data_IF_729366019040
#
_entry.id   IF_729366019040
#
_cell.length_a   1.000
_cell.length_b   1.000
_cell.length_c   1.000
_cell.angle_alpha   90.00
_cell.angle_beta   90.00
_cell.angle_gamma   90.00
#
_symmetry.space_group_name_H-M   'P 1'
#
loop_
_entity.id
_entity.type
_entity.pdbx_description
1 polymer ?
#
# COMPACT_ATOMS: atom_id res chain seq x y z
N UNK A 1 -1.21 -13.97 20.13
CA UNK A 1 -1.85 -12.40 21.03
C UNK A 1 -1.82 -11.60 19.55
N UNK A 2 -0.79 -11.93 18.11
CA UNK A 2 -0.59 -10.96 16.99
C UNK A 2 -1.86 -11.42 16.41
N UNK A 3 -2.71 -12.35 15.97
CA UNK A 3 -3.37 -12.91 15.33
C UNK A 3 -5.09 -11.39 15.30
N UNK A 4 -4.88 -11.49 16.62
CA UNK A 4 -6.01 -10.50 17.50
C UNK A 4 -5.64 -8.90 17.28
N UNK A 5 -4.48 -8.85 17.22
CA UNK A 5 -3.82 -7.32 17.16
C UNK A 5 -4.04 -7.26 15.64
N UNK A 6 -3.65 -7.69 14.57
CA UNK A 6 -3.70 -7.56 13.18
C UNK A 6 -5.81 -7.05 12.64
N UNK A 7 -6.54 -8.21 12.92
CA UNK A 7 -7.49 -8.11 12.91
C UNK A 7 -8.76 -7.22 13.63
N UNK A 8 -7.88 -6.59 14.88
CA UNK A 8 -8.18 -5.67 15.54
C UNK A 8 -7.99 -3.77 14.56
N UNK A 9 -6.64 -4.03 14.27
CA UNK A 9 -6.36 -3.05 13.60
C UNK A 9 -7.20 -2.78 11.85
N UNK A 10 -7.19 -3.66 11.47
CA UNK A 10 -8.04 -3.79 10.29
C UNK A 10 -9.62 -3.43 10.48
N UNK A 11 -9.95 -3.77 11.55
CA UNK A 11 -11.36 -3.40 11.77
C UNK A 11 -11.80 -1.94 12.19
N UNK A 12 -10.08 -1.40 13.13
CA UNK A 12 -10.01 -0.56 13.58
C UNK A 12 -10.19 1.03 12.71
N UNK A 13 -9.10 0.69 11.81
CA UNK A 13 -8.29 1.45 10.43
C UNK A 13 -9.56 2.16 9.37
N UNK A 14 -10.55 1.89 9.06
CA UNK A 14 -11.84 2.13 8.50
C UNK A 14 -12.51 3.22 9.42
N UNK A 15 -13.06 2.97 11.12
CA UNK A 15 -13.45 3.76 11.68
C UNK A 15 -12.77 4.93 12.25
N UNK A 16 -11.52 4.82 12.26
CA UNK A 16 -10.36 5.59 12.62
C UNK A 16 -9.83 6.54 11.80
N UNK A 17 -10.02 6.34 10.56
CA UNK A 17 -9.30 7.04 9.38
C UNK A 17 -10.42 8.27 9.02
N UNK A 18 -11.59 8.28 9.22
CA UNK A 18 -12.47 9.09 8.79
C UNK A 18 -11.94 10.33 9.64
N UNK A 19 -11.98 9.61 11.19
CA UNK A 19 -11.43 10.86 11.90
C UNK A 19 -10.10 11.37 11.87
N UNK A 20 -9.02 10.57 11.88
CA UNK A 20 -8.05 10.79 11.52
C UNK A 20 -8.16 11.85 10.55
N UNK A 21 -8.58 12.02 9.06
CA UNK A 21 -8.82 12.58 8.19
C UNK A 21 -9.62 14.11 8.32
N UNK A 22 -10.72 14.19 9.39
CA UNK A 22 -11.40 14.77 9.67
C UNK A 22 -10.60 16.04 10.63
N UNK A 23 -9.39 15.36 11.29
CA UNK A 23 -8.18 16.13 12.38
C UNK A 23 -7.08 17.01 11.32
N UNK A 24 -6.83 15.97 9.94
CA UNK A 24 -5.53 17.04 9.27
C UNK A 24 -6.87 17.76 8.13
N UNK A 25 -7.81 17.83 7.89
CA UNK A 25 -8.61 18.57 7.54
C UNK A 25 -9.14 20.03 8.25
N UNK A 26 -9.79 19.95 9.33
CA UNK A 26 -9.57 20.41 10.55
C UNK A 26 -8.34 21.65 10.84
N UNK A 27 -7.54 20.93 11.01
CA UNK A 27 -5.93 21.43 11.36
C UNK A 27 -5.92 22.82 9.77
N UNK A 28 -5.95 21.82 8.70
CA UNK A 28 -5.34 22.93 7.35
C UNK A 28 -6.74 23.65 7.13
N UNK A 29 -7.44 23.60 7.72
CA UNK A 29 -8.78 24.94 7.52
C UNK A 29 -8.20 25.51 8.91
N UNK A 30 -8.07 25.43 10.08
CA UNK A 30 -7.63 26.33 10.98
C UNK A 30 -6.07 27.45 10.75
N UNK A 31 -5.35 26.58 10.43
CA UNK A 31 -4.19 27.37 9.60
C UNK A 31 -4.63 28.51 8.46
N UNK A 32 -5.42 27.72 7.19
CA UNK A 32 -6.03 28.48 6.00
C UNK A 32 -6.62 29.45 6.91
N UNK A 33 -7.58 29.72 7.74
CA UNK A 33 -8.60 30.75 8.64
C UNK A 33 -7.45 31.77 9.23
N UNK A 34 -6.46 30.96 9.97
CA UNK A 34 -5.67 32.22 10.57
C UNK A 34 -4.57 32.71 9.72
N UNK A 35 -4.07 32.04 8.76
CA UNK A 35 -3.40 33.10 7.75
C UNK A 35 -4.23 34.09 6.93
N UNK A 36 -5.78 33.40 6.55
CA UNK A 36 -6.53 34.82 6.05
C UNK A 36 -6.48 35.94 7.07
N UNK A 37 -6.45 35.99 8.00
CA UNK A 37 -6.89 36.95 9.51
C UNK A 37 -5.77 37.72 9.48
N UNK A 38 -4.18 36.92 9.46
CA UNK A 38 -2.97 37.45 9.69
C UNK A 38 -3.02 38.33 8.04
N UNK A 39 -3.91 38.07 7.04
CA UNK A 39 -3.81 38.98 5.35
C UNK A 39 -4.05 40.29 6.43
N UNK A 40 -5.65 40.05 6.57
CA UNK A 40 -6.44 41.05 6.64
C UNK A 40 -6.43 42.05 7.22
N UNK A 41 -5.82 41.75 9.13
CA UNK A 41 -5.23 42.39 10.15
C UNK A 41 -3.70 43.03 9.57
N UNK A 42 -2.95 42.11 9.26
CA UNK A 42 -1.50 42.69 9.67
C UNK A 42 -1.12 42.93 7.94
N UNK A 43 -1.86 42.51 7.04
CA UNK A 43 -1.20 42.52 5.60
C UNK A 43 -0.22 42.09 5.41
N UNK A 44 0.19 40.81 6.02
CA UNK A 44 1.53 39.89 5.86
C UNK A 44 1.54 39.06 4.24
N UNK A 45 1.93 39.34 3.76
CA UNK A 45 2.26 38.43 2.19
C UNK A 45 2.76 37.35 2.32
N UNK A 46 3.63 37.10 3.27
CA UNK A 46 4.55 36.14 3.50
C UNK A 46 3.65 34.78 4.02
N UNK A 47 2.80 34.62 4.30
CA UNK A 47 2.18 33.70 5.15
C UNK A 47 1.31 33.29 4.00
N UNK A 48 0.70 34.15 3.05
CA UNK A 48 -0.09 33.48 1.78
C UNK A 48 1.04 32.54 0.86
N UNK A 49 2.43 33.37 1.11
CA UNK A 49 3.39 32.64 -0.07
C UNK A 49 3.74 31.52 0.44
N UNK A 50 3.82 31.43 1.82
CA UNK A 50 3.60 30.07 1.84
C UNK A 50 2.71 28.51 1.92
N UNK A 51 1.64 29.96 2.66
CA UNK A 51 0.25 28.52 2.29
C UNK A 51 -0.14 28.30 0.94
N UNK A 52 0.23 29.09 -0.47
CA UNK A 52 0.13 28.79 -1.61
C UNK A 52 0.86 27.95 -2.25
N UNK A 53 2.21 28.19 -1.52
CA UNK A 53 3.34 26.84 -2.00
C UNK A 53 2.97 25.53 -1.36
N UNK A 54 2.15 25.52 0.06
CA UNK A 54 2.12 24.43 0.61
C UNK A 54 1.13 23.59 -0.64
N UNK A 55 -0.27 24.61 -1.14
CA UNK A 55 -0.82 24.02 -1.66
C UNK A 55 -1.03 23.62 -2.93
N UNK A 56 0.13 24.02 -3.75
CA UNK A 56 0.60 23.61 -5.11
C UNK A 56 1.93 22.86 -5.20
N UNK A 57 2.47 22.23 -3.75
CA UNK A 57 2.85 21.13 -3.39
C UNK A 57 2.13 20.19 -2.89
N UNK A 58 0.64 20.00 -2.81
CA UNK A 58 0.00 19.13 -2.15
C UNK A 58 -0.69 18.69 -3.60
N UNK A 59 -0.83 19.40 -4.52
CA UNK A 59 -1.60 19.52 -5.87
C UNK A 59 -0.60 18.64 -7.05
N UNK A 60 1.05 18.83 -6.98
CA UNK A 60 2.24 19.03 -7.47
C UNK A 60 2.81 17.62 -7.44
N UNK A 61 2.90 17.33 -6.40
CA UNK A 61 3.80 16.02 -5.98
C UNK A 61 2.65 14.77 -5.60
N UNK A 62 3.66 13.81 -6.30
CA UNK A 62 3.03 12.53 -6.50
C UNK A 62 3.36 11.85 -4.83
N UNK A 63 3.18 12.49 -4.07
CA UNK A 63 3.43 11.97 -2.42
C UNK A 63 2.86 10.36 -2.72
N UNK A 64 1.78 9.80 -3.16
CA UNK A 64 1.55 8.43 -2.94
C UNK A 64 2.45 7.36 -4.05
N UNK A 65 2.66 8.13 -5.10
CA UNK A 65 3.74 7.18 -5.91
C UNK A 65 5.35 7.42 -5.45
N UNK A 66 5.89 8.26 -4.95
CA UNK A 66 6.77 8.62 -3.96
C UNK A 66 7.10 7.15 -2.79
N UNK A 67 5.96 7.60 -1.91
CA UNK A 67 6.25 6.23 -1.03
C UNK A 67 6.03 5.10 -1.36
N UNK A 68 4.74 4.61 -2.52
CA UNK A 68 4.94 3.37 -2.97
C UNK A 68 6.54 2.92 -3.51
N UNK A 69 7.00 3.75 -4.54
CA UNK A 69 8.25 3.36 -5.24
C UNK A 69 9.63 3.43 -3.96
N UNK A 70 9.34 4.05 -3.01
CA UNK A 70 9.90 4.24 -1.81
C UNK A 70 10.12 2.45 -0.91
N UNK A 71 8.89 2.02 -0.71
CA UNK A 71 8.52 0.76 0.13
C UNK A 71 9.16 -0.11 -0.80
N UNK A 72 8.50 -0.30 -1.90
CA UNK A 72 9.16 -1.27 -3.07
C UNK A 72 10.56 -1.41 -3.20
N UNK A 73 11.44 -0.33 -3.37
CA UNK A 73 13.04 -0.08 -3.47
C UNK A 73 13.45 -0.74 -2.05
N UNK A 74 13.14 -0.17 -0.94
CA UNK A 74 13.85 -0.44 0.56
C UNK A 74 13.37 -1.89 0.52
N UNK A 75 12.41 -2.63 0.50
CA UNK A 75 11.54 -3.77 0.71
C UNK A 75 11.65 -4.97 -0.42
N UNK A 76 12.58 -4.36 -1.34
CA UNK A 76 13.00 -4.95 -2.88
C UNK A 76 13.87 -6.63 -2.25
N UNK A 77 15.20 -6.31 -1.59
CA UNK A 77 15.78 -7.49 -1.68
C UNK A 77 14.87 -8.35 -0.90
N UNK A 78 14.68 -8.21 0.48
CA UNK A 78 13.85 -9.12 1.04
C UNK A 78 12.58 -9.95 0.74
N UNK A 79 11.90 -9.03 -0.59
CA UNK A 79 10.78 -9.89 -1.19
C UNK A 79 11.50 -10.71 -2.21
N UNK A 80 12.56 -10.44 -2.43
CA UNK A 80 13.29 -11.71 -3.46
C UNK A 80 13.30 -12.48 -2.90
N UNK A 81 14.09 -12.35 -1.72
CA UNK A 81 14.32 -13.11 -0.79
C UNK A 81 12.95 -14.36 -0.09
N UNK A 82 11.84 -13.78 -0.01
CA UNK A 82 10.67 -14.19 0.30
C UNK A 82 10.53 -15.51 -1.04
N UNK A 83 10.38 -14.60 -2.31
CA UNK A 83 9.90 -15.29 -3.58
C UNK A 83 11.14 -16.04 -3.85
N UNK A 84 12.32 -16.18 -3.28
CA UNK A 84 13.21 -17.67 -3.56
C UNK A 84 12.79 -18.99 -2.37
N UNK A 85 12.30 -18.39 -1.52
CA UNK A 85 11.79 -19.49 -0.88
C UNK A 85 10.42 -20.21 -0.92
N UNK A 86 9.44 -19.48 -1.54
CA UNK A 86 8.60 -20.02 -1.77
C UNK A 86 8.82 -20.10 -3.41
N UNK A 87 9.67 -20.49 -4.11
CA UNK A 87 10.00 -21.05 -5.33
C UNK A 87 10.47 -22.61 -4.91
N UNK A 88 11.59 -22.30 -3.65
CA UNK A 88 12.00 -23.73 -3.51
C UNK A 88 11.44 -24.99 -2.42
N UNK A 89 10.42 -24.18 -1.92
CA UNK A 89 9.28 -24.84 -1.69
C UNK A 89 9.58 -24.91 -0.05
N UNK A 90 10.75 -24.01 0.49
CA UNK A 90 10.77 -23.76 1.96
C UNK A 90 9.51 -23.54 2.49
N UNK A 91 9.10 -21.83 2.07
CA UNK A 91 7.19 -21.12 2.18
C UNK A 91 6.48 -22.13 1.45
N UNK A 92 5.70 -22.71 1.85
CA UNK A 92 4.17 -23.26 1.55
C UNK A 92 2.85 -22.78 2.09
N UNK A 93 2.08 -22.99 1.06
CA UNK A 93 0.62 -23.07 1.79
C UNK A 93 0.23 -22.72 3.30
N UNK A 94 0.44 -21.92 3.88
CA UNK A 94 -0.37 -22.64 5.86
C UNK A 94 -1.47 -21.74 6.31
N UNK A 95 -2.29 -21.71 5.24
CA UNK A 95 -3.76 -21.05 5.78
C UNK A 95 -4.67 -22.29 5.62
N UNK A 96 -5.24 -22.61 6.63
CA UNK A 96 -6.11 -23.67 6.34
C UNK A 96 -7.24 -23.60 5.38
N UNK A 97 -7.55 -22.44 5.25
CA UNK A 97 -8.85 -21.92 4.68
C UNK A 97 -8.64 -21.28 2.99
N UNK A 98 -7.44 -21.44 2.69
CA UNK A 98 -6.85 -20.73 1.18
C UNK A 98 -5.73 -21.46 0.92
N UNK A 99 -5.58 -22.39 -0.20
CA UNK A 99 -4.44 -23.09 -0.65
C UNK A 99 -3.52 -22.19 -1.70
N UNK A 100 -3.86 -21.00 -1.75
CA UNK A 100 -3.10 -20.21 -2.58
C UNK A 100 -2.47 -18.89 -1.17
N UNK A 101 -2.81 -19.09 -0.11
CA UNK A 101 -2.17 -17.77 1.00
C UNK A 101 -0.69 -18.70 1.57
N UNK A 102 -0.02 -17.76 1.72
CA UNK A 102 1.10 -17.96 2.47
C UNK A 102 1.28 -17.02 3.35
N UNK A 103 0.90 -17.25 4.87
CA UNK A 103 1.77 -16.27 5.93
C UNK A 103 2.70 -16.32 6.32
N UNK A 104 3.59 -15.22 6.13
CA UNK A 104 4.77 -14.96 5.93
C UNK A 104 5.75 -15.10 7.78
N UNK A 105 6.71 -15.55 7.77
CA UNK A 105 7.46 -15.57 9.04
C UNK A 105 7.31 -13.89 9.64
N UNK A 106 7.57 -13.90 11.13
CA UNK A 106 7.66 -12.58 11.67
C UNK A 106 8.41 -11.17 11.00
N UNK A 107 9.09 -12.36 10.88
CA UNK A 107 10.33 -10.91 10.47
C UNK A 107 10.77 -10.67 8.88
N UNK A 108 9.13 -11.39 8.15
CA UNK A 108 8.85 -10.93 6.69
C UNK A 108 7.40 -10.20 6.82
N UNK A 109 7.15 -10.34 8.00
CA UNK A 109 5.46 -10.05 7.98
C UNK A 109 5.36 -8.33 7.65
N UNK A 110 6.06 -7.78 7.69
CA UNK A 110 6.01 -6.46 7.01
C UNK A 110 5.97 -6.17 5.72
N UNK A 111 6.45 -6.97 4.54
CA UNK A 111 6.65 -7.04 3.41
C UNK A 111 5.41 -7.02 2.62
N UNK A 112 4.25 -7.12 3.37
CA UNK A 112 2.95 -7.85 2.80
C UNK A 112 1.78 -7.44 3.86
N UNK A 113 0.65 -6.28 3.81
CA UNK A 113 0.07 -4.97 4.37
C UNK A 113 -1.46 -6.63 4.81
N UNK A 114 -2.15 -6.23 5.63
CA UNK A 114 -3.27 -7.26 6.28
C UNK A 114 -2.81 -8.59 6.49
N UNK A 115 -1.70 -8.27 7.55
CA UNK A 115 -1.54 -9.44 8.30
C UNK A 115 -0.06 -10.29 8.21
N UNK A 116 0.60 -9.71 7.29
CA UNK A 116 2.45 -10.38 6.55
C UNK A 116 1.37 -11.78 5.90
N UNK A 117 0.66 -12.17 4.58
CA UNK A 117 -0.37 -12.58 4.16
C UNK A 117 0.24 -12.17 2.87
N UNK A 118 0.94 -13.27 1.75
CA UNK A 118 0.91 -13.62 0.50
C UNK A 118 0.38 -14.86 -0.35
N UNK A 119 0.21 -14.22 -1.44
CA UNK A 119 -0.75 -14.77 -2.45
C UNK A 119 0.23 -15.68 -3.80
N UNK A 120 0.24 -16.59 -3.40
CA UNK A 120 0.96 -17.71 -4.76
C UNK A 120 -0.04 -18.25 -5.42
N UNK A 121 0.33 -18.04 -6.85
CA UNK A 121 -0.25 -18.93 -8.15
C UNK A 121 0.36 -19.15 -8.91
N UNK A 122 -0.02 -20.50 -8.93
CA UNK A 122 0.95 -21.43 -10.31
C UNK A 122 0.58 -22.39 -11.09
N UNK A 123 1.27 -21.91 -12.56
CA UNK A 123 0.70 -22.39 -13.99
C UNK A 123 1.67 -22.84 -13.98
N UNK A 124 1.73 -23.89 -14.53
CA UNK A 124 2.57 -25.17 -15.13
C UNK A 124 3.90 -24.78 -15.03
N UNK A 125 4.58 -23.67 -15.49
CA UNK A 125 5.70 -22.97 -15.96
C UNK A 125 6.04 -21.92 -14.93
N UNK A 126 5.02 -21.11 -14.92
CA UNK A 126 4.30 -19.53 -14.40
C UNK A 126 4.36 -19.82 -12.96
N UNK A 127 5.09 -18.65 -12.19
CA UNK A 127 4.66 -18.59 -10.97
C UNK A 127 4.71 -17.04 -10.89
N UNK A 128 3.73 -16.97 -9.94
CA UNK A 128 3.48 -15.54 -9.57
C UNK A 128 3.57 -15.25 -8.00
N UNK A 129 4.03 -14.30 -7.24
CA UNK A 129 3.37 -13.90 -5.91
C UNK A 129 3.02 -12.42 -5.67
N UNK A 130 2.17 -12.53 -5.11
CA UNK A 130 1.51 -10.91 -4.76
C UNK A 130 1.55 -10.91 -3.03
N UNK A 131 2.16 -9.32 -2.87
CA UNK A 131 2.62 -8.93 -1.56
C UNK A 131 1.55 -7.72 -1.72
N UNK A 132 0.96 -7.21 -0.57
CA UNK A 132 -0.29 -6.69 -0.91
C UNK A 132 0.53 -5.29 0.22
N UNK A 133 -0.02 -4.41 -0.66
CA UNK A 133 0.01 -2.67 -0.25
C UNK A 133 -1.17 -2.44 0.89
N UNK A 134 -2.52 -2.85 0.12
CA UNK A 134 -3.29 -2.41 0.22
C UNK A 134 -4.59 -3.78 0.13
N UNK A 135 -5.18 -4.42 1.33
CA UNK A 135 -6.06 -5.10 1.37
C UNK A 135 -7.51 -4.86 1.85
N UNK A 136 -8.28 -4.38 1.24
CA UNK A 136 -9.79 -4.08 1.50
C UNK A 136 -10.66 -5.06 2.11
N UNK A 137 -11.69 -4.34 2.82
CA UNK A 137 -12.79 -6.05 3.06
C UNK A 137 -13.26 -6.67 2.56
N UNK A 138 -13.58 -6.26 1.19
CA UNK A 138 -14.40 -6.60 0.21
C UNK A 138 -13.50 -7.61 -0.93
N UNK A 139 -13.39 -6.66 -2.27
CA UNK A 139 -12.87 -7.40 -3.14
C UNK A 139 -11.39 -6.34 -3.51
N UNK A 140 -10.99 -5.22 -3.18
CA UNK A 140 -10.24 -4.20 -3.59
C UNK A 140 -9.05 -4.20 -3.10
N UNK A 141 -8.19 -4.76 -3.97
CA UNK A 141 -6.61 -4.70 -3.35
C UNK A 141 -5.66 -3.96 -4.09
N UNK A 142 -4.83 -3.54 -3.64
CA UNK A 142 -3.37 -3.70 -4.29
C UNK A 142 -2.44 -3.82 -4.03
N UNK A 143 -0.60 -4.30 -4.52
CA UNK A 143 0.47 -4.91 -4.25
C UNK A 143 1.30 -4.96 -5.24
N UNK A 144 2.42 -5.16 -4.70
CA UNK A 144 3.52 -5.61 -5.70
C UNK A 144 3.68 -6.84 -5.97
N UNK A 145 3.20 -7.54 -7.66
CA UNK A 145 3.52 -8.68 -8.00
C UNK A 145 4.92 -9.25 -8.37
N UNK A 146 5.25 -10.13 -8.33
CA UNK A 146 6.54 -10.98 -9.21
C UNK A 146 5.67 -11.92 -9.60
N UNK A 147 6.24 -11.70 -11.10
CA UNK A 147 6.11 -12.85 -11.93
C UNK A 147 6.83 -12.62 -13.07
N UNK A 148 7.28 -13.67 -14.27
CA UNK A 148 8.00 -13.89 -15.18
C UNK A 148 7.05 -12.94 -15.74
N UNK A 149 5.97 -13.31 -16.14
CA UNK A 149 5.41 -12.26 -17.03
C UNK A 149 4.52 -11.01 -16.92
N UNK A 150 3.74 -10.61 -17.53
CA UNK A 150 2.78 -9.40 -16.63
C UNK A 150 1.26 -10.38 -16.42
N UNK A 151 1.37 -9.82 -15.12
CA UNK A 151 0.50 -10.71 -14.55
C UNK A 151 -1.13 -10.26 -15.38
N UNK A 152 -2.24 -11.01 -15.97
CA UNK A 152 -3.62 -11.40 -16.17
C UNK A 152 -4.57 -10.44 -15.53
N UNK A 153 -5.32 -9.46 -16.12
CA UNK A 153 -6.30 -9.04 -15.35
C UNK A 153 -6.57 -9.44 -14.50
N UNK A 154 -6.91 -11.00 -14.32
CA UNK A 154 -7.94 -11.77 -13.39
C UNK A 154 -7.25 -12.81 -12.40
N UNK A 155 -5.77 -12.29 -12.44
CA UNK A 155 -4.91 -13.00 -11.84
C UNK A 155 -5.41 -12.58 -9.94
N UNK A 156 -4.77 -13.78 -9.56
CA UNK A 156 -5.34 -13.77 -8.13
C UNK A 156 -6.76 -13.78 -7.48
N UNK A 157 -7.51 -14.09 -8.76
CA UNK A 157 -9.01 -13.43 -8.22
C UNK A 157 -9.66 -12.72 -8.12
N UNK A 158 -8.43 -11.05 -8.67
CA UNK A 158 -8.92 -9.91 -8.69
C UNK A 158 -9.53 -9.41 -9.90
N UNK A 159 -10.34 -8.32 -10.46
CA UNK A 159 -10.26 -7.34 -11.89
C UNK A 159 -9.64 -6.20 -11.52
N UNK A 160 -7.70 -6.57 -12.08
CA UNK A 160 -7.45 -5.62 -12.22
C UNK A 160 -7.38 -4.42 -13.23
N UNK A 161 -7.44 -3.02 -12.65
CA UNK A 161 -8.02 -2.01 -13.29
C UNK A 161 -6.44 -1.50 -13.84
N UNK A 162 -5.29 -1.43 -12.58
CA UNK A 162 -3.90 -1.10 -13.18
C UNK A 162 -2.94 -1.74 -13.25
N UNK A 163 -2.10 -1.98 -13.65
CA UNK A 163 -0.81 -2.99 -13.96
C UNK A 163 0.55 -1.95 -14.53
N UNK A 164 1.20 -1.31 -13.75
CA UNK A 164 2.37 -0.90 -14.17
C UNK A 164 3.64 -1.64 -13.48
N UNK A 165 4.26 -1.33 -14.31
CA UNK A 165 6.03 -2.07 -14.21
C UNK A 165 7.15 -0.99 -13.45
N UNK A 166 7.17 -1.99 -12.33
CA UNK A 166 8.21 -1.32 -11.66
C UNK A 166 9.68 -1.70 -11.70
N UNK A 167 9.68 -2.96 -12.10
CA UNK A 167 10.93 -3.61 -12.10
C UNK A 167 11.14 -4.70 -13.26
N UNK A 168 12.16 -5.01 -13.39
CA UNK A 168 12.41 -6.32 -14.17
C UNK A 168 11.87 -7.64 -13.53
N UNK A 169 10.54 -8.49 -13.53
CA UNK A 169 9.83 -9.35 -13.08
C UNK A 169 9.13 -8.40 -11.93
N UNK A 170 8.82 -7.20 -11.70
CA UNK A 170 7.69 -6.34 -10.75
C UNK A 170 7.20 -5.79 -11.74
N UNK A 171 5.60 -6.01 -11.01
CA UNK A 171 4.42 -5.46 -11.09
C UNK A 171 3.42 -4.77 -10.38
N UNK A 172 3.23 -3.55 -10.01
CA UNK A 172 2.36 -2.79 -9.24
C UNK A 172 0.97 -3.38 -9.62
N UNK A 173 -0.35 -3.52 -9.11
CA UNK A 173 -1.37 -4.10 -9.73
C UNK A 173 -2.48 -3.48 -8.55
N UNK A 174 -3.65 -3.10 -9.37
CA UNK A 174 -4.63 -2.15 -7.99
C UNK A 174 -6.19 -2.89 -8.70
N UNK A 175 -7.07 -3.91 -8.07
CA UNK A 175 -8.33 -4.14 -8.24
C UNK A 175 -9.54 -3.25 -6.89
N UNK A 176 -9.98 -2.85 -7.36
CA UNK A 176 -11.13 -2.60 -7.04
C UNK A 176 -12.38 -3.98 -6.31
#
# INVERSE_FOLDING_TARGET
MQLVQWKLVEILTPFVMPVVYLAVYGFFLAVLIMTLIDLIRRRNWKAIGIQAAAIVLLFTVPFNQIVLEMDFNMNKSERLEVVAQVQDGSLQPNVMHNSSLIRLPEEYSSLSNGGGEIVVEKHEDDYSVLFFTFRGILDGFSGFVYSNKKPETNAFGGDFKEVERMAEDWYFVTSY
#
